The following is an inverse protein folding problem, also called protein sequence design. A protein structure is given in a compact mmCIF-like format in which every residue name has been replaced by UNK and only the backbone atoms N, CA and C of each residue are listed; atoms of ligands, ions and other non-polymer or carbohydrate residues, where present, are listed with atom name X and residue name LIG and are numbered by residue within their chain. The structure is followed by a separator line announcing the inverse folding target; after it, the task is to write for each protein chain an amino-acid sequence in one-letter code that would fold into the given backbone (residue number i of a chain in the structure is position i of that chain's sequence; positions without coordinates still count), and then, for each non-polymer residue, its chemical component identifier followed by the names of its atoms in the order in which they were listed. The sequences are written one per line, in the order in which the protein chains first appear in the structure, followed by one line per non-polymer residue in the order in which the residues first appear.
data_IF_529394976233
#
_entry.id   IF_529394976233
#
_cell.length_a   1.000
_cell.length_b   1.000
_cell.length_c   1.000
_cell.angle_alpha   90.00
_cell.angle_beta   90.00
_cell.angle_gamma   90.00
#
_symmetry.space_group_name_H-M   'P 1'
#
loop_
_entity.id
_entity.type
_entity.pdbx_description
1 polymer ?
#
# COMPACT_ATOMS: atom_id res chain seq x y z
N UNK A 1 10.04 2.26 14.65
CA UNK A 1 9.36 3.95 14.51
C UNK A 1 9.60 4.16 15.79
N UNK A 2 10.45 5.60 15.80
CA UNK A 2 9.95 5.97 17.19
C UNK A 2 9.35 6.85 18.31
N UNK A 3 8.51 6.36 19.15
CA UNK A 3 7.36 5.85 20.29
C UNK A 3 7.05 7.80 19.61
N UNK A 4 7.42 8.64 19.92
CA UNK A 4 6.97 9.95 20.33
C UNK A 4 6.84 10.50 18.94
N UNK A 5 6.84 10.04 17.65
CA UNK A 5 6.99 10.61 16.58
C UNK A 5 5.89 10.58 15.57
N UNK A 6 5.24 11.67 15.25
CA UNK A 6 4.32 11.23 14.01
C UNK A 6 5.28 11.84 12.69
N UNK A 7 5.28 10.89 11.59
CA UNK A 7 6.03 11.06 10.15
C UNK A 7 4.94 11.59 9.73
N UNK A 8 4.72 12.75 8.93
CA UNK A 8 3.88 13.61 8.52
C UNK A 8 3.98 12.99 6.94
N UNK A 9 2.53 12.57 6.96
CA UNK A 9 2.80 12.23 4.59
C UNK A 9 1.91 13.23 3.70
N UNK A 10 2.20 14.24 4.12
CA UNK A 10 1.48 15.19 3.47
C UNK A 10 1.67 15.07 1.64
N UNK A 11 1.76 13.84 1.31
CA UNK A 11 1.96 13.51 0.03
C UNK A 11 0.50 12.70 -0.25
N UNK A 12 -0.82 12.29 0.23
CA UNK A 12 -1.42 11.48 0.25
C UNK A 12 -2.80 12.44 -0.66
N UNK A 13 -3.10 11.79 -1.13
CA UNK A 13 -4.57 12.15 -1.97
C UNK A 13 -6.09 11.05 -1.21
N UNK A 14 -7.37 11.90 -1.69
CA UNK A 14 -8.09 11.81 -0.54
C UNK A 14 -9.34 11.88 -1.25
N UNK A 15 -10.48 10.84 -1.47
CA UNK A 15 -11.74 10.27 -2.42
C UNK A 15 -12.58 10.43 -1.72
N UNK A 16 -13.93 11.01 -1.64
CA UNK A 16 -15.06 10.38 -1.45
C UNK A 16 -15.90 9.49 -2.14
N UNK A 17 -16.61 8.56 -1.58
CA UNK A 17 -17.52 7.83 -2.12
C UNK A 17 -18.60 7.73 -1.82
N UNK A 18 -20.04 8.20 -2.09
CA UNK A 18 -21.09 8.39 -1.34
C UNK A 18 -22.24 7.87 -2.24
N UNK A 19 -23.35 7.17 -2.02
CA UNK A 19 -24.57 6.60 -2.60
C UNK A 19 -24.87 5.38 -2.46
N UNK A 20 -26.25 4.64 -2.30
CA UNK A 20 -26.79 3.84 -1.76
C UNK A 20 -26.42 2.46 -2.52
N UNK A 21 -25.70 2.61 -3.74
CA UNK A 21 -24.98 1.37 -4.36
C UNK A 21 -23.17 1.41 -4.30
N UNK A 22 -22.50 2.37 -3.49
CA UNK A 22 -21.54 2.22 -3.32
C UNK A 22 -20.90 1.18 -2.52
N UNK A 23 -21.19 0.43 -1.79
CA UNK A 23 -20.71 -1.22 -1.28
C UNK A 23 -20.61 -2.30 -2.63
N UNK A 24 -21.66 -2.16 -2.96
CA UNK A 24 -21.50 -3.01 -4.75
C UNK A 24 -20.88 -2.71 -5.68
N UNK A 25 -20.65 -1.46 -5.88
CA UNK A 25 -19.75 -0.78 -6.86
C UNK A 25 -18.28 -0.80 -6.46
N UNK A 26 -17.73 -1.00 -5.67
CA UNK A 26 -16.83 -1.34 -4.64
C UNK A 26 -16.28 -2.68 -4.63
N UNK A 27 -17.17 -3.42 -4.29
CA UNK A 27 -17.16 -4.85 -4.48
C UNK A 27 -16.91 -5.19 -5.61
N UNK A 28 -17.48 -4.54 -6.56
CA UNK A 28 -17.36 -5.16 -8.42
C UNK A 28 -16.02 -5.09 -8.59
N UNK A 29 -14.73 -3.63 -8.25
CA UNK A 29 -13.95 -3.04 -8.77
C UNK A 29 -12.86 -3.77 -8.03
N UNK A 30 -12.77 -3.75 -6.57
CA UNK A 30 -11.53 -3.79 -5.92
C UNK A 30 -11.42 -4.85 -5.21
N UNK A 31 -9.82 -5.33 -5.32
CA UNK A 31 -9.27 -6.66 -4.94
C UNK A 31 -10.15 -7.21 -4.12
N UNK A 32 -10.08 -6.69 -2.53
CA UNK A 32 -9.88 -7.00 -1.16
C UNK A 32 -11.38 -7.07 -1.27
N UNK A 33 -12.22 -7.80 -0.11
CA UNK A 33 -13.47 -8.16 -0.26
C UNK A 33 -13.87 -6.84 1.06
N UNK A 34 -14.83 -5.95 0.24
CA UNK A 34 -15.36 -4.76 0.59
C UNK A 34 -15.99 -5.11 1.76
N UNK A 35 -17.15 -5.81 2.34
CA UNK A 35 -17.57 -6.49 3.14
C UNK A 35 -16.79 -6.40 4.43
N UNK A 36 -15.56 -7.08 4.47
CA UNK A 36 -14.93 -6.75 5.75
C UNK A 36 -14.75 -5.11 6.37
N UNK A 37 -15.49 -4.36 5.71
CA UNK A 37 -15.26 -2.73 6.29
C UNK A 37 -16.38 -2.97 7.00
N UNK A 38 -17.39 -3.93 7.35
CA UNK A 38 -18.91 -3.87 7.86
C UNK A 38 -18.52 -3.95 9.24
N UNK A 39 -17.26 -4.74 9.61
CA UNK A 39 -16.33 -5.42 10.94
C UNK A 39 -15.42 -4.92 11.42
N UNK A 40 -14.42 -4.17 9.99
CA UNK A 40 -12.76 -3.72 10.48
C UNK A 40 -13.06 -2.39 10.46
N UNK A 41 -13.48 -1.94 9.57
CA UNK A 41 -13.85 -0.47 9.42
C UNK A 41 -13.18 0.19 8.13
N UNK A 42 -12.17 -0.61 7.91
CA UNK A 42 -10.83 -0.22 6.90
C UNK A 42 -10.32 -1.77 6.11
N UNK A 43 -10.20 -1.42 5.05
CA UNK A 43 -9.61 -2.27 3.90
C UNK A 43 -8.12 -1.85 3.42
N UNK A 44 -7.28 -2.42 2.84
CA UNK A 44 -6.01 -1.97 2.09
C UNK A 44 -6.40 -3.27 0.88
N UNK A 45 -6.57 -2.07 -0.24
CA UNK A 45 -7.14 -3.16 -1.51
C UNK A 45 -6.13 -2.42 -2.50
N UNK A 46 -6.51 -3.06 -3.62
CA UNK A 46 -5.99 -2.29 -5.09
C UNK A 46 -7.08 -2.59 -6.04
N UNK A 47 -6.63 -1.17 -7.28
CA UNK A 47 -7.46 -1.80 -8.49
C UNK A 47 -6.62 -2.34 -10.06
N UNK A 48 -6.78 -3.39 -10.37
CA UNK A 48 -6.13 -3.84 -11.60
C UNK A 48 -6.99 -4.07 -12.60
N UNK A 49 -5.84 -3.46 -14.04
CA UNK A 49 -6.15 -3.28 -15.38
C UNK A 49 -7.93 -4.80 -15.53
N UNK A 50 -8.39 -4.85 -16.67
CA UNK A 50 -8.87 -6.36 -16.96
C UNK A 50 -7.97 -7.86 -17.39
N UNK A 51 -6.74 -7.48 -17.56
CA UNK A 51 -5.63 -8.46 -17.30
C UNK A 51 -4.74 -8.71 -16.17
N UNK A 52 -5.31 -8.19 -15.20
CA UNK A 52 -4.83 -8.33 -13.99
C UNK A 52 -3.40 -8.05 -13.33
N UNK A 53 -3.62 -6.68 -14.51
CA UNK A 53 -2.26 -5.74 -14.25
C UNK A 53 -2.41 -4.91 -12.86
N UNK A 54 -2.13 -4.03 -12.03
CA UNK A 54 -1.43 -3.46 -11.09
C UNK A 54 -1.47 -1.81 -11.51
N UNK A 55 -2.75 -1.24 -11.16
CA UNK A 55 -3.02 0.05 -11.48
C UNK A 55 -3.09 1.02 -10.25
N UNK A 56 -3.36 1.00 -9.45
CA UNK A 56 -3.65 2.06 -8.22
C UNK A 56 -3.40 0.81 -6.89
N UNK A 57 -3.10 1.19 -5.57
CA UNK A 57 -3.86 0.75 -4.42
C UNK A 57 -3.39 1.47 -3.33
N UNK A 58 -4.11 1.34 -2.48
CA UNK A 58 -5.25 2.12 -1.27
C UNK A 58 -5.84 1.69 -0.23
N UNK A 59 -5.88 2.27 1.04
CA UNK A 59 -6.86 2.40 1.82
C UNK A 59 -8.23 2.56 1.35
N UNK A 60 -8.89 2.02 1.89
CA UNK A 60 -11.13 2.28 2.13
C UNK A 60 -11.03 2.31 3.71
N UNK A 61 -11.85 3.32 3.51
CA UNK A 61 -12.05 3.73 5.01
C UNK A 61 -13.67 3.79 5.16
N UNK A 62 -14.53 3.06 5.98
CA UNK A 62 -16.00 3.69 6.01
C UNK A 62 -15.72 4.81 7.27
N UNK A 63 -15.73 5.90 6.24
CA UNK A 63 -16.18 7.47 7.43
C UNK A 63 -17.33 7.76 7.32
N UNK A 64 -17.99 7.51 8.79
CA UNK A 64 -19.47 7.80 8.78
C UNK A 64 -20.39 7.17 7.87
N UNK A 65 -20.87 7.92 7.00
CA UNK A 65 -21.98 7.13 5.65
C UNK A 65 -21.61 7.23 4.66
N UNK A 66 -19.89 7.27 4.22
CA UNK A 66 -19.05 7.49 3.21
C UNK A 66 -17.80 6.38 2.99
N UNK A 67 -17.99 6.63 2.24
CA UNK A 67 -16.23 5.60 2.08
C UNK A 67 -15.42 6.49 1.41
N UNK A 68 -14.24 6.76 2.42
CA UNK A 68 -13.31 7.26 2.19
C UNK A 68 -11.96 6.42 1.67
N UNK A 69 -11.59 6.99 0.31
CA UNK A 69 -10.02 6.11 -0.39
C UNK A 69 -8.88 7.04 0.50
N UNK A 70 -7.84 6.40 0.74
CA UNK A 70 -6.57 7.26 0.99
C UNK A 70 -5.96 6.92 -0.04
N UNK A 71 -4.95 7.35 -1.10
CA UNK A 71 -3.96 6.80 -1.97
C UNK A 71 -2.59 7.97 -2.31
N UNK A 72 -2.19 7.81 -2.71
CA UNK A 72 -0.66 8.71 -2.92
C UNK A 72 -1.64 9.76 -3.85
N UNK A 73 -1.22 10.88 -3.71
CA UNK A 73 -1.39 12.21 -3.81
C UNK A 73 -1.84 12.44 -5.36
N UNK A 74 -0.31 12.54 -6.50
CA UNK A 74 -0.30 12.42 -7.35
C UNK A 74 -1.39 11.45 -8.44
N UNK A 75 -1.58 10.42 -7.73
CA UNK A 75 -2.79 9.42 -8.56
C UNK A 75 -4.14 9.81 -8.24
N UNK A 76 -4.62 10.64 -7.08
CA UNK A 76 -5.71 10.99 -6.76
C UNK A 76 -6.71 11.13 -7.78
N UNK A 77 -6.47 11.75 -8.64
CA UNK A 77 -7.20 12.44 -9.58
C UNK A 77 -7.53 11.15 -10.55
N UNK A 78 -6.26 10.30 -11.24
CA UNK A 78 -6.62 9.11 -11.97
C UNK A 78 -7.86 7.98 -11.58
N UNK A 79 -7.46 7.95 -10.29
CA UNK A 79 -8.25 7.06 -9.27
C UNK A 79 -9.86 7.70 -9.25
N UNK A 80 -9.96 8.16 -9.35
CA UNK A 80 -11.33 9.48 -9.25
C UNK A 80 -11.61 8.95 -10.80
N UNK A 81 -11.03 9.46 -11.27
CA UNK A 81 -11.37 9.33 -13.06
C UNK A 81 -11.50 8.12 -13.47
N UNK A 82 -11.03 7.17 -13.06
CA UNK A 82 -11.22 5.56 -13.26
C UNK A 82 -12.52 5.11 -12.87
N UNK A 83 -12.81 5.44 -11.66
CA UNK A 83 -13.85 5.20 -10.58
C UNK A 83 -14.96 5.45 -11.35
N UNK A 84 -14.97 6.69 -11.82
CA UNK A 84 -16.02 7.69 -12.19
C UNK A 84 -16.31 7.10 -14.15
N UNK A 85 -15.36 6.24 -14.76
CA UNK A 85 -15.86 5.97 -15.80
C UNK A 85 -16.53 4.36 -15.67
N UNK A 86 -16.21 3.60 -14.45
CA UNK A 86 -16.48 2.26 -13.94
C UNK A 86 -17.43 2.21 -13.42
N UNK A 87 -18.14 3.44 -12.97
CA UNK A 87 -19.92 3.65 -12.53
C UNK A 87 -21.21 3.48 -12.76
N UNK A 88 -20.51 3.50 -14.58
CA UNK A 88 -21.81 3.33 -15.46
C UNK A 88 -23.12 3.91 -14.90
N UNK A 89 -24.02 2.84 -14.45
CA UNK A 89 -25.21 3.37 -14.06
C UNK A 89 -25.59 3.21 -12.41
N UNK A 90 -24.58 2.89 -11.48
CA UNK A 90 -24.27 2.78 -9.87
C UNK A 90 -25.04 4.39 -9.62
N UNK A 91 -25.45 4.46 -8.82
CA UNK A 91 -25.85 5.40 -7.62
C UNK A 91 -24.96 6.02 -6.61
N UNK A 92 -24.06 6.35 -7.61
CA UNK A 92 -22.67 6.81 -6.68
C UNK A 92 -22.20 8.07 -6.97
N UNK A 93 -21.38 8.97 -6.19
CA UNK A 93 -21.09 9.99 -5.87
C UNK A 93 -19.28 10.26 -5.80
N UNK A 94 -18.79 10.08 -6.66
CA UNK A 94 -17.55 9.98 -6.68
C UNK A 94 -16.24 11.07 -6.84
N UNK A 95 -15.83 11.88 -5.86
CA UNK A 95 -15.31 13.55 -5.50
C UNK A 95 -13.55 13.43 -4.74
N UNK A 96 -12.77 13.88 -5.60
CA UNK A 96 -11.74 14.07 -4.16
C UNK A 96 -11.84 15.05 -3.76
N UNK A 97 -11.58 15.19 -2.45
CA UNK A 97 -12.06 16.08 -1.18
C UNK A 97 -11.72 17.55 -1.20
N UNK A 98 -12.10 18.07 -1.19
CA UNK A 98 -12.31 19.56 -0.95
C UNK A 98 -11.45 20.50 0.41
N UNK A 99 -12.00 19.38 1.25
CA UNK A 99 -11.13 19.90 2.09
C UNK A 99 -9.65 19.29 2.84
N UNK A 100 -8.85 19.89 3.19
CA UNK A 100 -7.47 19.62 3.14
C UNK A 100 -7.31 18.69 4.13
N UNK A 101 -6.76 17.30 4.33
CA UNK A 101 -6.84 16.47 5.09
C UNK A 101 -5.61 16.25 5.20
N UNK A 102 -4.96 15.43 6.00
CA UNK A 102 -3.59 15.04 6.19
C UNK A 102 -3.32 13.54 7.52
N UNK A 103 -2.42 12.83 6.52
CA UNK A 103 -1.43 11.51 7.02
C UNK A 103 -0.68 11.38 7.70
N UNK A 104 -0.55 10.95 8.74
CA UNK A 104 0.26 10.59 9.72
C UNK A 104 0.42 9.18 10.29
N UNK A 105 2.21 8.70 10.08
CA UNK A 105 2.10 7.56 10.59
C UNK A 105 2.90 7.68 12.23
N UNK A 106 2.33 6.88 12.86
CA UNK A 106 2.92 6.66 14.68
C UNK A 106 3.35 4.95 15.10
N UNK A 107 4.20 4.99 15.55
CA UNK A 107 4.87 3.34 15.97
C UNK A 107 3.72 2.64 16.57
N UNK A 108 4.06 1.59 16.44
CA UNK A 108 2.87 0.50 17.36
C UNK A 108 2.57 0.34 18.61
N UNK A 109 3.79 0.83 19.34
CA UNK A 109 3.57 1.15 20.85
C UNK A 109 2.98 2.77 21.37
N UNK A 110 2.96 3.45 20.18
CA UNK A 110 2.17 4.75 20.43
C UNK A 110 0.63 4.32 19.91
N UNK A 111 0.27 3.81 19.20
CA UNK A 111 -1.13 3.38 18.78
C UNK A 111 -1.48 2.65 19.97
N UNK A 112 -0.74 1.58 20.42
CA UNK A 112 -1.53 1.05 21.74
C UNK A 112 -1.79 1.51 22.33
N UNK A 113 -1.01 2.98 22.99
CA UNK A 113 -0.94 3.51 24.08
C UNK A 113 -2.19 4.50 23.78
N UNK A 114 -2.45 5.09 22.77
CA UNK A 114 -3.57 5.95 22.25
C UNK A 114 -5.02 4.83 22.40
N UNK A 115 -4.72 3.65 21.70
CA UNK A 115 -6.27 2.62 21.64
C UNK A 115 -6.78 2.56 23.28
N UNK A 116 -5.77 2.47 24.16
CA UNK A 116 -6.07 1.86 25.66
C UNK A 116 -6.33 3.43 26.01
N UNK A 117 -6.12 4.32 26.24
CA UNK A 117 -6.50 5.88 26.87
C UNK A 117 -7.68 5.77 26.18
N UNK A 118 -8.18 5.71 25.18
CA UNK A 118 -9.75 5.54 24.08
C UNK A 118 -10.56 4.68 24.93
N UNK A 119 -10.14 3.78 25.93
CA UNK A 119 -11.75 2.73 26.38
C UNK A 119 -11.61 1.69 25.61
N UNK A 120 -10.18 0.93 25.17
CA UNK A 120 -9.55 0.00 24.65
C UNK A 120 -10.32 -0.07 23.42
N UNK A 121 -10.51 0.25 22.33
CA UNK A 121 -10.64 0.54 21.13
C UNK A 121 -10.09 -0.02 20.61
N UNK A 122 -11.25 -1.02 19.28
CA UNK A 122 -10.62 -1.90 18.44
C UNK A 122 -8.86 -1.50 17.34
N UNK A 123 -9.08 -1.96 16.31
CA UNK A 123 -7.60 -1.30 15.43
C UNK A 123 -8.29 0.06 14.56
N UNK A 124 -9.28 0.02 14.23
CA UNK A 124 -10.34 1.03 14.07
C UNK A 124 -10.64 1.79 14.94
N UNK A 125 -10.81 3.05 15.22
CA UNK A 125 -11.77 4.15 15.59
C UNK A 125 -11.78 5.58 15.01
N UNK A 126 -13.05 6.26 15.13
CA UNK A 126 -13.19 7.65 14.97
C UNK A 126 -13.23 8.17 16.46
N UNK A 127 -12.53 9.75 16.54
CA UNK A 127 -12.29 10.41 17.61
C UNK A 127 -11.96 11.56 17.11
N UNK A 128 -13.18 12.45 17.58
CA UNK A 128 -13.02 14.12 16.77
C UNK A 128 -13.12 14.06 15.41
N UNK A 129 -14.03 13.70 14.98
CA UNK A 129 -13.91 12.77 13.21
C UNK A 129 -12.77 12.26 12.42
N UNK A 130 -11.54 12.37 13.37
CA UNK A 130 -9.85 11.72 12.58
C UNK A 130 -10.31 10.25 12.62
N UNK A 131 -9.41 9.36 11.99
CA UNK A 131 -9.95 8.37 11.54
C UNK A 131 -8.13 7.69 12.47
N UNK A 132 -8.30 6.69 13.46
CA UNK A 132 -6.97 6.00 13.75
C UNK A 132 -7.15 4.82 13.46
N UNK A 133 -5.86 4.25 12.48
CA UNK A 133 -6.14 2.49 12.69
C UNK A 133 -4.24 2.54 12.24
N UNK A 134 -4.62 0.76 12.58
CA UNK A 134 -3.41 -0.08 12.38
C UNK A 134 -3.50 -0.06 11.19
N UNK A 135 -1.94 0.09 10.56
CA UNK A 135 -1.68 -0.06 8.80
C UNK A 135 -2.28 -2.02 8.67
N UNK A 136 -3.24 -1.75 7.70
CA UNK A 136 -3.64 -3.39 7.92
C UNK A 136 -2.81 -4.19 6.62
N UNK A 137 -1.51 -3.38 6.27
CA UNK A 137 -0.82 -4.23 5.36
C UNK A 137 0.07 -5.16 6.12
N UNK A 138 1.02 -4.52 7.19
CA UNK A 138 1.42 -5.05 8.18
C UNK A 138 1.60 -4.64 9.45
N UNK A 139 0.72 -5.23 11.00
CA UNK A 139 1.25 -4.52 11.71
C UNK A 139 2.34 -3.83 12.61
N UNK A 140 3.63 -4.51 12.21
CA UNK A 140 4.95 -3.66 12.16
C UNK A 140 4.87 -2.29 11.80
N UNK A 141 4.43 -2.17 11.05
CA UNK A 141 4.00 -0.43 10.02
C UNK A 141 3.41 0.69 11.08
N UNK A 142 2.89 -0.38 12.13
CA UNK A 142 2.37 0.72 13.23
C UNK A 142 1.12 1.18 12.92
N UNK A 143 0.70 2.74 13.88
CA UNK A 143 -0.94 3.01 13.61
C UNK A 143 -0.54 4.43 12.02
N UNK A 144 -1.64 4.41 11.35
CA UNK A 144 -1.76 5.54 11.26
C UNK A 144 -2.91 6.38 11.34
N UNK A 145 -2.99 7.50 11.20
CA UNK A 145 -4.05 8.99 11.30
C UNK A 145 -4.58 9.49 10.40
N UNK A 146 -6.01 10.06 10.14
CA UNK A 146 -6.02 10.81 8.95
C UNK A 146 -6.98 11.85 9.58
N UNK A 147 -6.68 12.97 9.54
CA UNK A 147 -7.37 13.92 10.15
C UNK A 147 -7.29 15.19 9.17
N UNK A 148 -8.46 16.58 9.58
CA UNK A 148 -8.15 17.25 9.16
C UNK A 148 -7.00 17.97 9.32
N UNK A 149 -6.49 18.79 8.29
CA UNK A 149 -5.15 19.68 8.25
C UNK A 149 -5.04 20.57 9.23
N UNK A 150 -6.15 21.03 9.51
CA UNK A 150 -6.11 22.68 10.60
C UNK A 150 -5.83 22.11 12.17
N UNK A 151 -6.42 20.66 12.19
CA UNK A 151 -6.45 19.79 13.92
C UNK A 151 -5.24 19.00 13.75
N UNK A 152 -4.13 19.20 13.03
CA UNK A 152 -3.16 18.73 13.31
C UNK A 152 -1.86 19.15 14.54
N UNK A 153 -1.82 20.29 14.57
CA UNK A 153 -1.10 21.10 15.97
C UNK A 153 -1.24 19.96 17.12
N UNK A 154 -2.89 20.79 17.10
CA UNK A 154 -3.90 20.03 18.41
C UNK A 154 -3.46 18.60 18.56
N UNK A 155 -3.82 17.78 17.74
CA UNK A 155 -4.08 16.39 17.78
C UNK A 155 -2.56 16.10 18.23
N UNK A 156 -1.22 16.43 17.38
CA UNK A 156 -0.32 16.26 18.01
C UNK A 156 0.26 16.76 19.34
N UNK A 157 -0.20 17.55 19.90
CA UNK A 157 0.00 18.38 21.13
C UNK A 157 -0.87 17.27 22.39
N UNK A 158 -2.17 16.92 21.98
CA UNK A 158 -2.90 15.95 22.89
C UNK A 158 -2.49 14.51 23.01
N UNK A 159 -1.25 14.42 21.85
CA UNK A 159 -1.36 13.07 21.99
C UNK A 159 0.83 13.00 22.49
N UNK A 160 1.43 13.70 22.73
CA UNK A 160 2.43 14.40 23.20
C UNK A 160 3.47 13.64 21.97
N UNK A 161 3.11 14.13 20.64
CA UNK A 161 3.81 13.92 19.62
C UNK A 161 4.40 14.71 18.77
N UNK A 162 5.83 14.62 18.28
CA UNK A 162 6.76 15.71 17.49
C UNK A 162 7.14 15.10 16.26
N UNK A 163 6.43 15.90 15.36
CA UNK A 163 6.59 15.76 13.92
C UNK A 163 7.69 15.50 13.71
N UNK A 164 8.03 14.73 12.33
CA UNK A 164 9.36 13.94 11.99
C UNK A 164 8.96 14.13 10.29
N UNK A 165 10.08 13.93 9.89
CA UNK A 165 10.44 13.70 8.26
C UNK A 165 10.00 12.36 7.89
N UNK A 166 8.79 12.51 6.81
CA UNK A 166 7.81 10.73 6.30
C UNK A 166 9.49 10.12 5.72
N UNK A 167 10.63 10.77 5.25
CA UNK A 167 11.39 10.20 4.77
C UNK A 167 12.09 8.94 5.50
N UNK A 168 11.94 8.81 6.89
CA UNK A 168 12.29 7.63 8.01
C UNK A 168 11.05 6.40 7.86
N UNK A 169 9.86 7.39 7.65
CA UNK A 169 8.56 6.49 7.60
C UNK A 169 8.31 5.04 6.32
N UNK A 170 9.14 5.96 5.01
CA UNK A 170 9.49 5.12 3.94
C UNK A 170 10.70 4.19 4.19
N UNK A 171 11.72 4.72 4.73
CA UNK A 171 12.67 4.30 5.11
C UNK A 171 12.72 2.32 5.47
N UNK A 172 11.45 3.29 6.63
CA UNK A 172 10.98 1.38 7.71
C UNK A 172 10.01 0.50 7.12
N UNK A 173 8.71 1.18 6.22
CA UNK A 173 8.47 0.98 5.02
C UNK A 173 9.53 -0.06 4.01
N UNK A 174 10.04 0.75 3.71
CA UNK A 174 11.17 0.02 2.60
C UNK A 174 12.02 -1.36 3.05
N UNK A 175 12.20 -1.24 4.80
CA UNK A 175 13.00 -2.13 5.04
C UNK A 175 11.91 -3.73 5.78
N UNK A 176 10.56 -3.02 5.86
CA UNK A 176 9.58 -4.04 5.96
C UNK A 176 9.23 -5.00 4.76
N UNK A 177 9.81 -4.44 3.61
CA UNK A 177 9.53 -4.71 2.19
C UNK A 177 8.24 -3.98 1.72
N UNK A 178 7.71 -3.15 1.97
CA UNK A 178 6.41 -2.89 1.20
C UNK A 178 6.83 -1.30 0.62
N UNK A 179 6.57 -1.14 -0.39
CA UNK A 179 6.50 -0.51 -0.96
C UNK A 179 5.63 0.64 -0.86
N UNK A 180 5.67 1.78 -0.53
CA UNK A 180 5.35 3.26 -0.09
C UNK A 180 5.39 4.53 -1.01
N UNK A 181 5.97 4.95 -2.19
CA UNK A 181 6.15 6.03 -2.55
C UNK A 181 6.46 5.77 -3.78
N UNK A 182 6.25 6.48 -5.06
CA UNK A 182 6.71 6.04 -6.04
C UNK A 182 5.94 5.03 -6.90
N UNK A 183 4.61 4.67 -6.57
CA UNK A 183 4.30 3.44 -6.97
C UNK A 183 3.60 3.08 -8.41
N UNK A 184 3.34 4.32 -9.02
CA UNK A 184 3.08 5.04 -10.21
C UNK A 184 4.02 4.17 -11.30
N UNK A 185 5.07 3.81 -10.72
CA UNK A 185 6.22 2.99 -11.84
C UNK A 185 5.56 1.63 -11.70
N UNK A 186 5.22 1.38 -10.88
CA UNK A 186 4.05 -0.41 -11.22
C UNK A 186 3.74 -0.38 -12.24
N UNK A 187 2.53 0.75 -12.45
CA UNK A 187 1.19 1.21 -12.94
C UNK A 187 1.52 0.14 -14.40
N UNK A 188 0.65 -0.88 -14.73
CA UNK A 188 0.58 -1.80 -15.88
C UNK A 188 1.83 -2.57 -16.34
N UNK A 189 3.24 -2.44 -15.37
CA UNK A 189 4.30 -3.20 -15.29
C UNK A 189 4.42 -4.75 -15.09
N UNK A 190 3.44 -4.91 -13.69
CA UNK A 190 3.30 -6.24 -12.93
C UNK A 190 2.08 -6.64 -13.41
N UNK A 191 2.11 -7.54 -12.82
CA UNK A 191 0.75 -8.28 -12.24
C UNK A 191 0.28 -7.69 -10.35
N UNK A 192 -0.99 -7.73 -10.20
CA UNK A 192 -1.19 -7.58 -9.12
C UNK A 192 -0.26 -8.42 -7.70
N UNK A 193 -0.99 -9.57 -8.21
CA UNK A 193 -0.10 -10.45 -7.60
C UNK A 193 1.50 -10.91 -7.33
N UNK A 194 2.57 -10.06 -8.40
CA UNK A 194 3.32 -9.78 -8.39
C UNK A 194 4.26 -8.60 -7.28
N UNK A 195 2.89 -7.95 -6.90
CA UNK A 195 3.21 -6.60 -6.04
C UNK A 195 2.72 -7.52 -4.58
N UNK A 196 2.86 -8.31 -4.16
CA UNK A 196 2.16 -8.70 -2.75
C UNK A 196 1.43 -8.71 -2.60
N UNK A 197 0.31 -8.09 -3.02
CA UNK A 197 -1.13 -7.89 -2.49
C UNK A 197 -1.88 -8.54 -1.59
N UNK A 198 -1.45 -10.10 -2.01
CA UNK A 198 -2.32 -10.85 -1.39
C UNK A 198 -1.19 -10.88 0.17
N UNK A 199 0.04 -10.95 0.38
CA UNK A 199 0.59 -11.29 1.39
C UNK A 199 0.27 -10.05 2.07
N UNK A 200 0.16 -8.85 1.59
CA UNK A 200 0.08 -7.55 2.60
C UNK A 200 -1.96 -7.60 2.81
N UNK A 201 -2.32 -8.34 2.36
CA UNK A 201 -3.83 -8.10 2.41
C UNK A 201 -4.46 -7.75 2.31
N UNK A 202 -4.14 -6.78 0.93
CA UNK A 202 -4.19 -6.40 -0.38
C UNK A 202 -5.53 -6.39 -1.40
N UNK A 203 -5.55 -8.20 -1.25
CA UNK A 203 -6.58 -9.28 -2.31
C UNK A 203 -6.83 -10.16 -1.71
N UNK A 204 -8.37 -10.57 -1.86
CA UNK A 204 -9.22 -11.56 -1.38
C UNK A 204 -10.02 -12.46 -2.54
N UNK A 205 -9.12 -13.77 -2.50
CA UNK A 205 -10.05 -14.57 -3.33
C UNK A 205 -11.18 -15.35 -3.02
N UNK A 206 -11.01 -15.01 -2.25
CA UNK A 206 -12.68 -15.57 -1.90
C UNK A 206 -14.06 -14.89 -1.61
N UNK A 207 -13.60 -13.51 -2.08
CA UNK A 207 -14.78 -12.50 -2.52
C UNK A 207 -15.10 -12.85 -3.85
N UNK A 208 -16.72 -12.34 -4.15
CA UNK A 208 -16.98 -12.44 -5.67
C UNK A 208 -16.61 -11.89 -6.55
N UNK A 209 -16.45 -12.03 -7.90
CA UNK A 209 -15.92 -11.45 -8.98
C UNK A 209 -15.72 -10.00 -8.89
N UNK A 210 -14.50 -9.81 -9.26
CA UNK A 210 -14.08 -8.20 -9.89
C UNK A 210 -12.91 -7.84 -10.96
N UNK A 211 -12.58 -6.94 -11.11
CA UNK A 211 -11.77 -6.21 -12.35
C UNK A 211 -10.44 -7.25 -12.44
N UNK A 212 -10.33 -7.64 -13.10
CA UNK A 212 -8.63 -8.33 -13.49
C UNK A 212 -8.63 -9.68 -12.61
N UNK A 213 -9.58 -10.22 -12.04
CA UNK A 213 -9.49 -11.52 -11.28
C UNK A 213 -9.01 -12.43 -12.05
N UNK A 214 -9.59 -13.07 -13.17
CA UNK A 214 -9.46 -14.18 -14.33
C UNK A 214 -7.82 -14.56 -14.12
N UNK A 215 -7.10 -13.66 -14.34
CA UNK A 215 -5.56 -13.82 -14.43
C UNK A 215 -5.00 -14.03 -13.40
N UNK A 216 -5.50 -13.11 -12.45
CA UNK A 216 -5.07 -13.27 -10.39
C UNK A 216 -4.90 -14.42 -10.11
N UNK A 217 -6.51 -15.42 -10.21
CA UNK A 217 -6.96 -16.30 -9.55
C UNK A 217 -6.04 -17.28 -10.56
N UNK A 218 -6.06 -17.47 -11.87
CA UNK A 218 -5.12 -18.19 -12.20
C UNK A 218 -3.78 -18.40 -12.11
N UNK A 219 -2.76 -16.97 -11.80
CA UNK A 219 -2.06 -17.36 -10.80
C UNK A 219 -1.30 -18.07 -9.61
N UNK A 220 -2.47 -17.44 -9.03
CA UNK A 220 -2.49 -17.59 -7.62
C UNK A 220 -3.54 -19.30 -7.55
N UNK A 221 -4.09 -20.30 -7.64
CA UNK A 221 -4.78 -21.25 -7.62
C UNK A 221 -3.81 -22.36 -8.11
N UNK A 222 -2.99 -22.34 -9.62
CA UNK A 222 -2.11 -22.93 -10.23
C UNK A 222 -0.67 -22.94 -9.52
N UNK A 223 -0.54 -22.20 -8.40
CA UNK A 223 1.26 -21.96 -8.01
C UNK A 223 1.62 -21.09 -8.76
N UNK A 224 1.27 -20.58 -9.78
CA UNK A 224 2.40 -20.25 -11.15
C UNK A 224 2.82 -18.28 -10.16
N UNK A 225 2.71 -18.26 -9.50
CA UNK A 225 3.59 -17.06 -8.91
C UNK A 225 5.53 -17.24 -8.99
N UNK A 226 6.05 -16.85 -9.88
CA UNK A 226 7.14 -16.45 -10.47
C UNK A 226 8.15 -15.55 -10.18
N UNK A 227 7.35 -14.63 -9.94
CA UNK A 227 8.09 -13.40 -9.58
C UNK A 227 7.65 -12.99 -8.16
N UNK A 228 8.35 -11.93 -7.55
CA UNK A 228 7.79 -10.62 -6.41
C UNK A 228 8.58 -9.68 -6.49
N UNK A 229 7.63 -8.27 -6.16
CA UNK A 229 8.54 -7.14 -6.19
C UNK A 229 9.29 -7.11 -4.69
N UNK A 230 10.70 -6.97 -4.50
CA UNK A 230 11.45 -7.30 -3.55
C UNK A 230 12.28 -5.88 -2.89
N UNK A 231 12.55 -5.36 -2.05
CA UNK A 231 13.00 -4.10 -1.82
C UNK A 231 14.76 -4.54 -2.40
N UNK A 232 15.54 -3.81 -2.53
CA UNK A 232 17.08 -4.02 -2.92
C UNK A 232 17.63 -2.74 -2.32
N UNK A 233 18.80 -2.92 -1.87
CA UNK A 233 19.94 -2.42 -1.07
C UNK A 233 21.09 -2.32 -2.27
N UNK A 234 21.11 -0.76 -2.44
CA UNK A 234 22.70 -0.45 -3.39
C UNK A 234 23.89 -0.30 -2.43
N UNK A 235 24.74 -1.40 -2.86
CA UNK A 235 25.95 -1.38 -2.11
C UNK A 235 27.37 -0.46 -2.98
N UNK A 236 27.04 -0.43 -4.10
CA UNK A 236 27.99 0.59 -4.97
C UNK A 236 27.28 1.21 -6.20
N UNK A 237 27.68 2.09 -7.22
CA UNK A 237 26.72 2.88 -8.65
C UNK A 237 25.80 3.46 -8.34
N UNK A 238 25.08 3.49 -8.99
CA UNK A 238 23.80 3.91 -9.50
C UNK A 238 23.11 3.84 -9.69
N UNK A 239 21.91 2.94 -9.48
CA UNK A 239 20.38 1.91 -9.46
C UNK A 239 19.74 2.68 -10.64
N UNK A 240 19.34 2.51 -11.48
CA UNK A 240 18.56 3.18 -12.60
C UNK A 240 17.03 2.33 -13.11
N UNK A 241 16.05 2.83 -13.04
CA UNK A 241 15.03 2.49 -13.65
C UNK A 241 15.19 1.16 -14.45
N UNK A 242 14.33 -0.16 -14.98
CA UNK A 242 14.58 -0.58 -15.82
C UNK A 242 15.91 -1.70 -16.00
N UNK A 243 17.15 -1.01 -15.10
CA UNK A 243 18.09 -2.20 -14.64
C UNK A 243 17.75 -3.28 -14.70
N UNK A 244 18.57 -4.60 -15.24
CA UNK A 244 18.71 -6.02 -15.06
C UNK A 244 19.74 -6.31 -14.20
N UNK A 245 19.26 -7.01 -13.27
CA UNK A 245 19.84 -7.61 -12.07
C UNK A 245 20.28 -9.05 -12.51
N UNK A 246 21.65 -9.36 -12.40
CA UNK A 246 22.08 -10.46 -12.60
C UNK A 246 22.87 -11.40 -11.26
N UNK A 247 22.56 -12.59 -11.37
CA UNK A 247 23.21 -13.68 -10.80
C UNK A 247 24.13 -14.40 -11.42
N UNK A 248 25.55 -14.93 -11.45
CA UNK A 248 25.95 -15.75 -12.42
C UNK A 248 25.90 -15.67 -13.89
N UNK A 249 25.63 -14.05 -14.29
CA UNK A 249 25.25 -14.16 -15.24
C UNK A 249 24.02 -14.26 -15.97
N UNK A 250 22.82 -14.99 -15.17
CA UNK A 250 21.71 -15.35 -15.38
C UNK A 250 21.24 -14.32 -15.13
N UNK A 251 19.47 -13.40 -15.93
CA UNK A 251 18.83 -12.53 -15.39
C UNK A 251 17.80 -13.30 -13.78
N UNK A 252 17.97 -12.62 -12.60
CA UNK A 252 17.19 -12.95 -11.80
C UNK A 252 16.15 -11.88 -11.75
N UNK A 253 16.18 -10.55 -12.06
CA UNK A 253 15.28 -9.37 -11.64
C UNK A 253 15.40 -8.41 -12.37
N UNK A 254 14.62 -7.56 -12.33
CA UNK A 254 14.41 -5.84 -13.04
C UNK A 254 14.06 -4.61 -12.13
N UNK A 255 14.49 -3.62 -12.06
CA UNK A 255 14.77 -2.56 -11.08
C UNK A 255 12.97 -2.15 -11.42
N UNK A 256 11.95 -1.93 -11.05
CA UNK A 256 11.26 -1.15 -11.25
C UNK A 256 11.07 0.15 -10.46
N UNK A 257 11.30 0.01 -9.22
CA UNK A 257 11.18 1.58 -8.41
C UNK A 257 13.15 1.76 -8.32
N UNK A 258 13.46 3.32 -8.76
CA UNK A 258 14.48 3.13 -8.39
C UNK A 258 15.02 4.18 -7.31
N UNK A 259 14.29 4.83 -6.83
CA UNK A 259 14.21 5.78 -5.81
C UNK A 259 12.95 6.73 -5.07
N UNK A 260 13.41 7.03 -3.77
CA UNK A 260 14.49 6.71 -3.31
C UNK A 260 14.55 5.39 -2.81
N UNK A 261 13.83 4.71 -2.26
CA UNK A 261 13.91 3.25 -1.89
C UNK A 261 13.47 2.20 -3.31
N UNK A 262 14.34 1.75 -3.42
CA UNK A 262 14.60 0.80 -4.47
C UNK A 262 13.99 -0.49 -4.80
N UNK A 263 13.15 -0.52 -5.58
CA UNK A 263 12.64 -1.90 -5.73
C UNK A 263 12.10 -2.47 -7.08
N UNK A 264 12.56 -4.44 -6.94
CA UNK A 264 12.90 -4.81 -8.32
C UNK A 264 11.99 -6.08 -8.68
N UNK A 265 11.26 -6.20 -9.37
CA UNK A 265 10.91 -7.34 -10.04
C UNK A 265 11.82 -8.74 -9.77
N UNK A 266 11.93 -9.70 -8.94
CA UNK A 266 12.59 -10.98 -8.60
C UNK A 266 11.99 -12.28 -8.85
N UNK A 267 12.72 -12.88 -9.58
CA UNK A 267 12.40 -14.21 -9.66
C UNK A 267 12.48 -14.87 -8.45
N UNK A 268 11.69 -15.97 -8.03
CA UNK A 268 11.31 -16.71 -7.27
C UNK A 268 11.69 -18.05 -7.28
N UNK A 269 11.18 -18.54 -8.00
CA UNK A 269 11.28 -20.34 -8.94
C UNK A 269 12.52 -20.60 -9.89
N UNK A 270 12.86 -20.09 -10.38
CA UNK A 270 14.31 -20.49 -11.59
C UNK A 270 14.87 -19.15 -11.76
N UNK A 271 16.17 -19.30 -11.14
CA UNK A 271 16.74 -19.87 -10.07
C UNK A 271 16.05 -19.73 -8.74
N UNK A 272 16.06 -20.53 -7.75
CA UNK A 272 15.53 -20.22 -6.02
C UNK A 272 16.02 -19.26 -5.92
N UNK A 273 14.95 -18.18 -4.95
CA UNK A 273 15.46 -17.03 -4.70
C UNK A 273 16.55 -17.28 -3.37
N UNK A 274 16.12 -18.29 -2.49
CA UNK A 274 17.78 -18.65 -1.67
C UNK A 274 19.04 -18.69 -1.98
N UNK A 275 19.16 -18.64 -3.02
CA UNK A 275 20.46 -19.27 -3.62
C UNK A 275 21.08 -17.54 -3.77
N UNK A 276 20.59 -16.52 -4.00
CA UNK A 276 21.07 -15.22 -4.53
C UNK A 276 20.11 -13.81 -3.38
N UNK A 277 19.77 -14.59 -2.41
CA UNK A 277 19.37 -13.18 -1.29
C UNK A 277 20.31 -12.85 -0.70
N UNK A 278 20.90 -12.07 -0.20
CA UNK A 278 21.34 -11.56 0.72
C UNK A 278 22.82 -11.88 0.02
N UNK A 279 23.22 -11.84 -0.94
CA UNK A 279 24.37 -11.92 -2.25
C UNK A 279 24.74 -10.86 -2.79
N UNK A 280 26.10 -10.14 -3.02
CA UNK A 280 26.48 -9.52 -3.79
C UNK A 280 25.61 -9.51 -5.42
N UNK A 281 24.59 -8.90 -6.01
CA UNK A 281 24.42 -8.72 -7.63
C UNK A 281 24.71 -7.43 -8.33
N UNK A 282 24.86 -8.34 -9.44
CA UNK A 282 25.18 -7.15 -10.31
C UNK A 282 23.71 -6.30 -11.32
N UNK A 283 23.72 -4.93 -11.08
CA UNK A 283 22.65 -4.05 -11.81
C UNK A 283 22.51 -3.32 -12.29
N UNK A 284 22.83 -3.65 -13.68
CA UNK A 284 23.67 -2.49 -14.50
C UNK A 284 24.65 -2.29 -14.38
N UNK A 285 24.98 -0.96 -14.20
CA UNK A 285 26.60 -0.76 -13.54
C UNK A 285 26.78 -0.75 -11.92
N UNK A 286 25.45 -0.78 -11.01
CA UNK A 286 25.72 -1.09 -9.85
C UNK A 286 25.83 -2.26 -9.62
N UNK A 287 26.50 -2.52 -7.72
CA UNK A 287 26.45 -3.48 -6.89
C UNK A 287 25.42 -3.48 -6.46
N UNK A 288 24.36 -4.69 -5.72
CA UNK A 288 22.91 -4.70 -4.84
C UNK A 288 22.95 -5.52 -3.97
N UNK A 289 22.16 -5.74 -3.35
CA UNK A 289 21.98 -6.70 -2.29
C UNK A 289 20.29 -6.83 -2.50
N UNK A 290 19.72 -8.45 -2.28
CA UNK A 290 18.18 -8.46 -2.64
C UNK A 290 17.67 -8.67 -1.23
N UNK A 291 17.12 -7.45 -0.58
CA UNK A 291 16.46 -7.42 1.08
C UNK A 291 15.59 -8.76 1.08
N UNK A 292 15.42 -9.93 1.57
CA UNK A 292 14.47 -10.63 2.54
C UNK A 292 13.48 -9.96 3.20
N UNK A 293 12.01 -9.78 3.09
CA UNK A 293 11.37 -9.36 4.33
C UNK A 293 10.87 -10.88 4.89
N UNK A 294 10.59 -10.50 6.21
CA UNK A 294 10.05 -11.66 7.55
C UNK A 294 9.23 -12.07 6.45
N UNK A 295 8.19 -11.65 5.92
CA UNK A 295 6.81 -12.14 5.34
C UNK A 295 7.19 -13.27 4.33
N UNK A 296 8.13 -13.10 3.72
CA UNK A 296 8.39 -14.28 2.58
C UNK A 296 9.44 -15.52 3.23
N UNK A 297 8.22 -16.08 3.01
CA UNK A 297 8.50 -17.96 3.16
C UNK A 297 9.49 -18.54 2.11
#
# INVERSE_FOLDING_TARGET
MEKDKAYILDDRGYIFIEGKDSEEFLQNILTNDVNKIKTNNLIFSSILSPQGKYLYEFFVIKYLNKYLIECEKDTAKEVSDFLNFYKLRSKVTIAESKEKYVSFAISSEKFNEIKSENKNQKNFFILDENCYFEDPRLKKLGGRIIAKKADLDLILKKMNLISDDKSKFFSYCFKEGVPSINLSKLKNNLFGVECNLETLNGLDLKKGCFIGQENTSRIMLRNKLRKRLLPIQKISGEILENDIIKYENHEVGKVMIDKPYSFALIKIVDPELHKFVNVELTCGKSKIKILKPEWIT
#
